data_IF_218307014658
#
_entry.id   IF_218307014658
#
_cell.length_a   1.000
_cell.length_b   1.000
_cell.length_c   1.000
_cell.angle_alpha   90.00
_cell.angle_beta   90.00
_cell.angle_gamma   90.00
#
_symmetry.space_group_name_H-M   'P 1'
#
loop_
_entity.id
_entity.type
_entity.pdbx_description
1 polymer ?
#
# COMPACT_ATOMS: atom_id res chain seq x y z
N UNK A 1 9.03 -23.51 19.48
CA UNK A 1 9.32 -24.10 18.20
C UNK A 1 10.28 -23.69 17.59
N UNK A 2 11.77 -24.57 16.75
CA UNK A 2 12.70 -23.73 16.27
C UNK A 2 12.26 -22.69 15.06
N UNK A 3 13.12 -21.80 14.55
CA UNK A 3 12.58 -20.83 13.33
C UNK A 3 12.72 -21.37 12.34
N UNK A 4 13.70 -22.63 12.14
CA UNK A 4 13.76 -23.26 10.83
C UNK A 4 12.45 -23.86 10.46
N UNK A 5 12.09 -24.09 11.89
CA UNK A 5 10.78 -25.58 11.37
C UNK A 5 9.66 -24.47 10.98
N UNK A 6 9.89 -22.90 11.41
CA UNK A 6 8.90 -22.19 11.58
C UNK A 6 8.82 -21.83 9.72
N UNK A 7 9.85 -21.48 9.27
CA UNK A 7 10.48 -20.75 7.99
C UNK A 7 9.56 -22.22 6.74
N UNK A 8 10.03 -23.44 7.18
CA UNK A 8 9.57 -24.55 6.80
C UNK A 8 7.95 -24.58 6.29
N UNK A 9 7.48 -24.16 7.36
CA UNK A 9 5.85 -24.67 7.71
C UNK A 9 5.25 -23.63 7.24
N UNK A 10 5.66 -22.40 7.42
CA UNK A 10 4.95 -20.86 7.04
C UNK A 10 5.15 -20.22 6.19
N UNK A 11 6.54 -19.96 5.97
CA UNK A 11 7.25 -19.31 4.60
C UNK A 11 7.73 -20.10 3.32
N UNK A 12 7.69 -21.37 3.02
CA UNK A 12 7.11 -22.06 1.93
C UNK A 12 8.87 -22.25 1.76
N UNK A 13 10.21 -22.00 2.42
CA UNK A 13 11.63 -21.84 2.34
C UNK A 13 12.06 -20.50 1.63
N UNK A 14 11.07 -19.57 1.06
CA UNK A 14 11.01 -18.55 0.42
C UNK A 14 11.34 -17.43 1.24
N UNK A 15 11.08 -17.34 2.48
CA UNK A 15 11.71 -16.29 3.51
C UNK A 15 13.02 -17.13 4.40
N UNK A 16 14.23 -16.21 4.83
CA UNK A 16 15.57 -16.52 5.42
C UNK A 16 15.04 -16.35 7.09
N UNK A 17 16.26 -16.87 7.99
CA UNK A 17 16.22 -16.29 8.95
C UNK A 17 16.30 -15.04 9.28
N UNK A 18 17.04 -14.15 8.77
CA UNK A 18 17.72 -12.90 8.53
C UNK A 18 16.26 -11.87 8.05
N UNK A 19 15.16 -12.38 7.44
CA UNK A 19 14.29 -11.57 7.15
C UNK A 19 13.25 -11.56 8.27
N UNK A 20 13.09 -12.42 9.44
CA UNK A 20 11.93 -12.87 10.13
C UNK A 20 12.63 -11.48 11.34
N UNK A 21 12.00 -10.99 11.88
CA UNK A 21 12.22 -9.98 13.48
C UNK A 21 11.07 -10.30 14.39
N UNK A 22 11.77 -10.85 15.20
CA UNK A 22 10.92 -11.37 16.86
C UNK A 22 10.67 -9.72 17.35
N UNK A 23 9.42 -10.35 17.92
CA UNK A 23 8.36 -9.28 18.96
C UNK A 23 8.01 -9.84 19.76
N UNK A 24 7.65 -8.99 20.59
CA UNK A 24 7.16 -9.24 21.80
C UNK A 24 6.44 -7.86 22.17
N UNK A 25 4.52 -7.87 21.96
CA UNK A 25 3.81 -6.53 22.71
C UNK A 25 2.60 -6.99 22.81
N UNK A 26 2.08 -5.80 23.77
CA UNK A 26 1.04 -5.73 24.18
C UNK A 26 0.39 -4.74 23.57
N UNK A 27 -1.20 -5.51 23.50
CA UNK A 27 -1.99 -4.98 22.38
C UNK A 27 -3.07 -3.60 23.54
N UNK A 28 -3.58 -3.64 22.83
CA UNK A 28 -4.67 -2.86 22.79
C UNK A 28 -5.87 -3.03 24.26
N UNK A 29 -6.15 -4.19 24.29
CA UNK A 29 -7.09 -5.39 24.78
C UNK A 29 -6.01 -5.99 26.25
N UNK A 30 -4.77 -5.56 26.43
CA UNK A 30 -3.85 -5.65 26.89
C UNK A 30 -3.20 -6.93 27.14
N UNK A 31 -3.72 -8.02 25.76
CA UNK A 31 -3.04 -9.57 25.28
C UNK A 31 -1.77 -9.31 25.06
N UNK A 32 -1.09 -10.43 25.63
CA UNK A 32 0.64 -9.92 24.82
C UNK A 32 0.83 -11.00 24.19
N UNK A 33 1.48 -10.12 23.14
CA UNK A 33 1.78 -11.29 21.58
C UNK A 33 3.10 -11.06 21.38
N UNK A 34 3.90 -12.40 21.32
CA UNK A 34 5.33 -12.56 20.91
C UNK A 34 5.18 -13.59 19.84
N UNK A 35 6.09 -13.68 19.19
CA UNK A 35 6.29 -13.93 17.91
C UNK A 35 7.58 -13.68 17.10
N UNK A 36 7.33 -13.97 15.71
CA UNK A 36 7.94 -13.60 14.28
C UNK A 36 7.00 -12.63 13.03
N UNK A 37 8.23 -11.31 12.70
CA UNK A 37 7.16 -10.31 11.50
C UNK A 37 8.44 -10.75 10.38
N UNK A 38 7.75 -11.25 9.55
CA UNK A 38 8.94 -10.96 8.10
C UNK A 38 9.06 -9.92 7.64
N UNK A 39 9.88 -9.38 6.79
CA UNK A 39 10.41 -8.02 6.17
C UNK A 39 10.97 -8.43 5.21
N UNK A 40 10.67 -9.48 4.27
CA UNK A 40 10.99 -9.17 3.04
C UNK A 40 10.20 -8.68 2.25
N UNK A 41 10.79 -8.20 1.07
CA UNK A 41 9.39 -7.70 -0.04
C UNK A 41 9.30 -8.80 -1.00
N UNK A 42 8.96 -9.59 -0.60
CA UNK A 42 7.60 -10.82 -1.43
C UNK A 42 6.30 -11.15 -0.95
N UNK A 43 5.60 -12.10 -1.22
CA UNK A 43 4.19 -12.31 -0.67
C UNK A 43 4.21 -12.52 0.61
N UNK A 44 5.00 -12.65 1.49
CA UNK A 44 5.24 -12.76 3.02
C UNK A 44 5.07 -11.23 3.72
N UNK A 45 5.44 -10.69 2.54
CA UNK A 45 5.93 -9.11 3.53
C UNK A 45 4.93 -8.57 4.29
N UNK A 46 5.23 -8.72 5.68
CA UNK A 46 4.20 -8.16 6.84
C UNK A 46 3.43 -9.21 7.48
N UNK A 47 3.74 -10.90 7.39
CA UNK A 47 2.89 -11.91 7.19
C UNK A 47 4.04 -12.27 8.58
N UNK A 48 3.12 -12.74 9.54
CA UNK A 48 3.50 -13.10 10.97
C UNK A 48 3.61 -15.04 11.24
N UNK A 49 4.31 -15.14 12.13
CA UNK A 49 3.72 -16.11 12.74
C UNK A 49 3.45 -15.20 14.65
N UNK A 50 2.91 -15.52 15.03
CA UNK A 50 2.31 -15.49 16.70
C UNK A 50 2.97 -17.04 17.60
N UNK A 51 3.76 -16.67 18.36
CA UNK A 51 4.34 -17.94 18.85
C UNK A 51 3.26 -18.45 19.75
N UNK A 52 3.28 -17.43 21.02
CA UNK A 52 2.84 -17.31 22.43
C UNK A 52 1.22 -15.84 22.16
N UNK A 53 0.83 -16.38 22.76
CA UNK A 53 -0.29 -15.39 23.51
C UNK A 53 -0.41 -15.28 24.96
N UNK A 54 -0.44 -14.51 26.08
CA UNK A 54 -0.37 -14.13 27.26
C UNK A 54 1.02 -15.23 27.75
N UNK A 55 1.74 -15.44 27.27
CA UNK A 55 2.33 -16.52 27.69
C UNK A 55 2.75 -17.87 27.70
N UNK A 56 1.28 -18.13 27.10
CA UNK A 56 1.00 -19.68 26.71
C UNK A 56 1.49 -19.77 25.35
N UNK A 57 1.94 -21.27 24.78
CA UNK A 57 2.01 -21.55 23.35
C UNK A 57 0.82 -21.58 22.70
N UNK A 58 0.93 -20.90 21.64
CA UNK A 58 -0.83 -20.39 20.99
C UNK A 58 -0.07 -20.32 19.41
N UNK A 59 0.42 -21.42 18.76
CA UNK A 59 0.54 -20.99 17.42
C UNK A 59 0.09 -20.54 16.63
N UNK A 60 0.07 -19.18 15.74
CA UNK A 60 -1.24 -18.86 14.40
C UNK A 60 -0.43 -18.23 13.93
N UNK A 61 -0.74 -18.71 12.60
CA UNK A 61 0.07 -17.96 10.98
C UNK A 61 -1.39 -16.81 10.22
N UNK A 62 -0.41 -15.40 10.70
CA UNK A 62 -1.36 -14.38 9.93
C UNK A 62 -0.71 -13.48 8.87
N UNK A 63 -1.41 -14.09 7.51
CA UNK A 63 -1.10 -13.50 6.22
C UNK A 63 -0.99 -11.89 6.42
N UNK A 64 -0.49 -11.17 5.64
CA UNK A 64 -0.43 -9.67 5.11
C UNK A 64 -0.87 -10.09 3.55
N UNK A 65 -1.22 -8.18 3.80
CA UNK A 65 -1.07 -7.71 1.76
C UNK A 65 0.18 -8.13 1.42
N UNK A 66 0.08 -9.10 0.75
CA UNK A 66 1.31 -9.21 -0.37
C UNK A 66 1.92 -8.54 -1.00
N UNK A 67 3.53 -8.05 -1.43
CA UNK A 67 4.19 -6.96 -2.11
C UNK A 67 3.41 -7.02 -2.85
N UNK A 68 2.87 -5.90 -3.58
CA UNK A 68 1.90 -5.53 -5.07
C UNK A 68 3.39 -5.26 -6.30
N UNK A 69 3.38 -6.40 -7.30
CA UNK A 69 4.55 -5.80 -8.23
C UNK A 69 4.00 -5.23 -9.16
N UNK A 70 5.20 -4.33 -9.62
CA UNK A 70 5.01 -4.12 -11.30
C UNK A 70 4.91 -5.86 -12.12
N UNK A 71 4.39 -5.44 -13.64
CA UNK A 71 4.59 -6.61 -14.16
C UNK A 71 5.89 -6.83 -14.56
N UNK A 72 6.12 -7.67 -14.29
CA UNK A 72 7.60 -8.75 -14.91
C UNK A 72 7.27 -9.77 -15.85
N UNK A 73 7.95 -10.63 -15.89
CA UNK A 73 8.41 -11.82 -16.67
C UNK A 73 7.99 -13.12 -15.95
N UNK A 74 7.61 -13.04 -14.55
CA UNK A 74 7.06 -14.22 -13.27
C UNK A 74 5.25 -13.92 -13.21
N UNK A 75 5.05 -12.70 -13.95
CA UNK A 75 3.63 -13.06 -14.42
C UNK A 75 3.14 -13.43 -15.56
N UNK A 76 4.00 -13.12 -16.56
CA UNK A 76 3.84 -14.00 -17.83
C UNK A 76 3.43 -15.24 -18.05
N UNK A 77 2.53 -15.72 -18.65
CA UNK A 77 2.23 -17.10 -18.16
C UNK A 77 0.77 -17.22 -17.35
N UNK A 78 0.18 -15.94 -16.70
CA UNK A 78 -1.13 -16.01 -16.28
C UNK A 78 -1.92 -15.76 -17.08
N UNK A 79 -2.69 -16.97 -18.03
CA UNK A 79 -3.96 -16.48 -18.90
C UNK A 79 -4.77 -16.25 -17.82
N UNK A 80 -5.55 -14.87 -17.90
CA UNK A 80 -6.73 -14.94 -17.43
C UNK A 80 -7.85 -14.27 -18.39
N UNK A 81 -8.88 -14.84 -18.30
CA UNK A 81 -10.11 -14.51 -19.39
C UNK A 81 -10.43 -12.78 -19.12
N UNK A 82 -10.18 -12.33 -17.95
CA UNK A 82 -10.78 -11.10 -17.54
C UNK A 82 -9.85 -10.61 -16.33
N UNK A 83 -9.52 -9.06 -16.72
CA UNK A 83 -8.58 -8.81 -15.89
C UNK A 83 -8.96 -7.05 -15.24
N UNK A 84 -9.50 -6.96 -14.02
CA UNK A 84 -9.94 -5.54 -13.72
C UNK A 84 -9.14 -5.34 -12.85
N UNK A 85 -8.78 -3.76 -13.36
CA UNK A 85 -7.77 -2.81 -12.85
C UNK A 85 -8.35 -1.54 -11.56
N UNK A 86 -8.67 -1.68 -10.47
CA UNK A 86 -9.28 -1.25 -9.61
C UNK A 86 -8.42 0.43 -9.68
N UNK A 87 -8.66 1.18 -9.39
CA UNK A 87 -7.89 2.47 -8.84
C UNK A 87 -7.09 1.89 -7.68
N UNK A 88 -5.80 2.65 -7.78
CA UNK A 88 -4.56 2.18 -6.70
C UNK A 88 -5.06 3.83 -5.83
N UNK A 89 -5.73 3.54 -4.34
CA UNK A 89 -5.83 4.49 -3.57
C UNK A 89 -4.56 4.72 -2.75
N UNK A 90 -4.11 6.18 -2.49
CA UNK A 90 -2.71 6.11 -1.77
C UNK A 90 -2.86 6.79 -1.03
N UNK A 91 -2.51 5.96 0.18
CA UNK A 91 -2.50 5.83 1.72
C UNK A 91 -1.84 4.61 2.14
N UNK A 92 -2.14 4.17 3.28
CA UNK A 92 -1.55 3.16 4.49
C UNK A 92 -2.54 1.72 4.41
N UNK A 93 -1.58 0.79 3.85
CA UNK A 93 -2.44 -0.40 4.14
C UNK A 93 -2.67 -1.07 5.31
N UNK A 94 -3.79 -0.99 5.87
CA UNK A 94 -4.32 -1.96 7.00
C UNK A 94 -4.58 -2.76 7.12
N UNK A 95 -4.36 -4.03 8.18
CA UNK A 95 -4.37 -5.17 8.03
C UNK A 95 -5.36 -6.01 9.11
N UNK A 96 -6.79 -6.17 9.44
CA UNK A 96 -7.25 -6.59 10.71
C UNK A 96 -7.54 -7.99 10.75
N UNK A 97 -6.68 -8.42 11.93
CA UNK A 97 -6.43 -9.64 11.84
C UNK A 97 -6.94 -10.30 13.57
N UNK A 98 -7.37 -11.54 13.45
CA UNK A 98 -8.27 -12.21 14.43
C UNK A 98 -6.97 -12.87 15.33
N UNK A 99 -6.95 -12.76 16.84
CA UNK A 99 -6.10 -13.14 17.44
C UNK A 99 -7.37 -14.00 18.25
N UNK A 100 -6.42 -15.22 18.45
CA UNK A 100 -7.22 -16.66 18.46
C UNK A 100 -6.19 -17.03 20.52
N UNK A 101 -6.84 -17.47 20.98
CA UNK A 101 -6.48 -18.46 22.33
C UNK A 101 -7.79 -19.03 22.40
N UNK A 102 -7.10 -20.20 23.08
CA UNK A 102 -7.85 -21.32 22.93
C UNK A 102 -8.54 -22.03 21.87
N UNK A 103 -8.58 -21.84 20.73
CA UNK A 103 -9.40 -21.85 19.71
C UNK A 103 -11.07 -20.54 19.30
N UNK A 104 -11.04 -19.61 20.26
CA UNK A 104 -11.84 -18.43 20.30
C UNK A 104 -10.86 -17.69 20.17
N UNK A 105 -11.59 -16.30 19.21
CA UNK A 105 -10.80 -14.89 18.42
C UNK A 105 -11.20 -14.34 19.95
N UNK A 106 -10.31 -13.78 20.31
CA UNK A 106 -10.04 -13.08 22.05
C UNK A 106 -9.75 -11.42 21.60
N UNK A 107 -9.74 -11.39 20.46
CA UNK A 107 -9.37 -10.00 20.15
C UNK A 107 -9.08 -10.13 18.19
N UNK A 108 -9.69 -8.74 17.90
CA UNK A 108 -9.86 -8.59 16.36
C UNK A 108 -8.04 -7.29 16.27
N UNK A 109 -7.02 -7.54 15.24
CA UNK A 109 -5.97 -6.66 16.02
C UNK A 109 -5.80 -5.68 14.53
N UNK A 110 -6.01 -4.17 14.54
CA UNK A 110 -5.19 -3.44 13.18
C UNK A 110 -4.09 -3.45 13.87
N UNK A 111 -3.16 -3.14 12.26
CA UNK A 111 -1.85 -3.42 11.95
C UNK A 111 -1.77 -2.35 10.83
N UNK A 112 -0.43 -2.02 10.73
CA UNK A 112 -0.13 -2.08 9.53
C UNK A 112 1.01 -3.17 8.26
N UNK A 113 1.30 -2.80 7.21
CA UNK A 113 1.92 -3.64 6.78
C UNK A 113 3.23 -4.31 6.84
N UNK A 114 3.80 -3.61 7.56
CA UNK A 114 4.78 -3.58 8.69
C UNK A 114 5.26 -3.63 10.29
N UNK A 115 4.31 -3.38 10.85
CA UNK A 115 4.09 -3.53 12.48
C UNK A 115 2.88 -4.84 12.85
N UNK A 116 3.21 -4.74 14.24
CA UNK A 116 2.69 -6.12 14.58
C UNK A 116 1.11 -5.73 15.01
N UNK A 117 1.10 -4.09 15.37
CA UNK A 117 -0.06 -4.12 15.96
C UNK A 117 -0.15 -2.26 15.45
N UNK A 118 -1.25 -1.74 15.31
CA UNK A 118 -1.41 -0.11 14.72
C UNK A 118 -0.85 0.59 16.36
N UNK A 119 0.15 1.55 15.67
CA UNK A 119 0.34 2.81 16.57
C UNK A 119 -0.77 3.19 16.58
N UNK A 120 -0.71 4.49 17.65
CA UNK A 120 -1.06 5.43 18.17
C UNK A 120 -1.93 6.24 16.97
N UNK A 121 -1.24 6.70 16.14
CA UNK A 121 -1.55 8.11 15.12
C UNK A 121 -2.74 7.12 14.30
N UNK A 122 -2.03 5.80 13.51
CA UNK A 122 -2.55 4.76 12.83
C UNK A 122 -4.32 4.49 13.55
N UNK A 123 -3.89 4.64 14.82
CA UNK A 123 -5.72 3.88 15.79
C UNK A 123 -5.85 5.24 15.67
N UNK A 124 -5.73 6.39 15.53
CA UNK A 124 -6.42 7.69 15.82
C UNK A 124 -7.08 7.75 14.39
N UNK A 125 -6.83 7.63 13.41
CA UNK A 125 -7.05 7.89 12.23
C UNK A 125 -8.42 6.78 11.76
N UNK A 126 -8.19 5.23 11.73
CA UNK A 126 -8.67 4.38 12.39
C UNK A 126 -10.25 4.76 12.86
N UNK A 127 -10.39 5.26 14.65
CA UNK A 127 -11.20 5.57 14.70
C UNK A 127 -12.31 6.61 14.09
N UNK A 128 -11.65 7.48 13.35
CA UNK A 128 -12.09 8.82 12.34
C UNK A 128 -12.86 8.16 11.18
N UNK A 129 -12.22 6.80 10.46
CA UNK A 129 -12.47 6.29 9.70
C UNK A 129 -13.47 4.96 9.50
N UNK A 130 -13.86 3.91 10.51
CA UNK A 130 -14.51 3.20 10.74
C UNK A 130 -15.82 3.66 10.95
N UNK A 131 -16.09 3.07 9.98
CA UNK A 131 -18.32 3.09 9.86
C UNK A 131 -18.68 1.40 10.12
N UNK A 132 -17.62 0.64 10.08
CA UNK A 132 -18.35 -0.81 9.91
C UNK A 132 -17.84 -1.65 11.23
N UNK A 133 -18.88 -2.54 11.00
CA UNK A 133 -18.64 -4.06 11.92
C UNK A 133 -17.43 -4.66 11.48
N UNK A 134 -16.06 -4.50 12.11
CA UNK A 134 -14.78 -5.19 10.78
C UNK A 134 -14.77 -6.65 11.94
N UNK A 135 -14.88 -5.94 13.30
CA UNK A 135 -14.83 -7.07 13.90
C UNK A 135 -15.66 -8.58 13.90
N UNK A 136 -16.55 -7.97 13.67
CA UNK A 136 -17.62 -8.84 13.52
C UNK A 136 -17.62 -9.55 12.08
N UNK A 137 -17.48 -9.13 10.93
CA UNK A 137 -17.07 -9.31 9.90
C UNK A 137 -15.69 -10.55 9.76
N UNK A 138 -14.56 -9.95 10.47
CA UNK A 138 -13.82 -11.09 10.95
C UNK A 138 -13.95 -12.61 11.44
N UNK A 139 -14.59 -11.98 12.81
CA UNK A 139 -15.21 -13.66 13.32
C UNK A 139 -16.28 -14.43 12.61
N UNK A 140 -17.43 -13.54 12.06
CA UNK A 140 -18.30 -14.40 11.68
C UNK A 140 -17.91 -15.41 9.70
N UNK A 141 -16.64 -14.94 9.55
CA UNK A 141 -15.98 -15.08 8.25
C UNK A 141 -14.84 -15.98 8.47
N UNK A 142 -13.79 -15.81 9.68
CA UNK A 142 -12.88 -16.56 9.79
C UNK A 142 -11.85 -15.84 8.74
N UNK A 143 -11.92 -14.50 9.03
CA UNK A 143 -10.89 -14.14 7.45
C UNK A 143 -9.63 -12.68 7.98
N UNK A 144 -8.77 -12.54 7.67
CA UNK A 144 -7.37 -11.37 7.73
C UNK A 144 -8.55 -10.39 6.75
N UNK A 145 -8.64 -8.80 7.35
CA UNK A 145 -8.91 -8.28 5.83
C UNK A 145 -7.96 -7.31 6.02
N UNK A 146 -8.27 -6.26 4.53
CA UNK A 146 -7.14 -6.03 4.22
C UNK A 146 -7.58 -4.34 3.95
N UNK A 147 -7.57 -3.20 4.33
CA UNK A 147 -7.93 -1.69 3.22
C UNK A 147 -6.84 -0.96 3.33
N UNK A 148 -7.17 -0.04 2.13
CA UNK A 148 -6.33 1.06 2.18
C UNK A 148 -7.04 1.77 3.23
N UNK A 149 -6.83 3.01 4.37
CA UNK A 149 -6.87 4.19 4.68
C UNK A 149 -6.28 5.25 4.09
N UNK A 150 -6.93 5.91 3.48
CA UNK A 150 -7.12 7.34 2.54
C UNK A 150 -7.40 8.63 3.02
N UNK A 151 -7.33 9.16 2.04
CA UNK A 151 -7.99 10.72 2.45
C UNK A 151 -6.95 11.58 3.05
N UNK A 152 -7.57 12.87 3.22
CA UNK A 152 -6.86 14.19 3.55
C UNK A 152 -6.09 14.07 4.82
N UNK A 153 -6.12 13.10 5.59
CA UNK A 153 -6.01 13.03 7.01
C UNK A 153 -4.75 12.11 7.12
N UNK A 154 -4.54 11.17 5.64
CA UNK A 154 -3.23 10.37 4.99
C UNK A 154 -3.44 10.51 4.25
N UNK A 155 -2.98 11.43 3.74
CA UNK A 155 -2.24 12.02 2.50
C UNK A 155 -0.58 11.37 2.09
N UNK A 156 -0.25 10.97 1.02
CA UNK A 156 1.09 10.91 0.47
C UNK A 156 1.17 11.33 -0.74
N UNK A 157 0.75 10.59 -2.15
CA UNK A 157 1.06 11.61 -2.96
C UNK A 157 0.21 12.16 -3.90
N UNK A 158 -1.00 11.45 -3.60
CA UNK A 158 -2.34 12.19 -4.17
C UNK A 158 -3.09 13.15 -3.55
N UNK A 159 -3.76 14.01 -3.80
CA UNK A 159 -4.28 14.37 -3.42
C UNK A 159 -6.13 14.19 -3.15
N UNK A 160 -6.83 13.64 -2.63
CA UNK A 160 -8.22 13.43 -2.24
C UNK A 160 -9.33 13.81 -1.40
N UNK A 161 -9.73 14.90 -2.13
CA UNK A 161 -10.49 15.66 -1.62
C UNK A 161 -11.64 15.03 -0.92
N UNK A 162 -12.57 14.48 -2.01
CA UNK A 162 -13.60 13.72 -1.57
C UNK A 162 -13.82 12.38 -0.16
N UNK A 163 -12.31 12.74 -0.16
CA UNK A 163 -12.65 11.04 1.45
C UNK A 163 -11.30 12.08 2.48
N UNK A 164 -12.33 12.54 3.62
CA UNK A 164 -11.54 13.15 4.58
C UNK A 164 -10.53 12.00 5.35
N UNK A 165 -10.79 11.18 5.70
CA UNK A 165 -10.45 10.03 6.36
C UNK A 165 -11.38 9.19 6.26
N UNK A 166 -11.16 7.31 5.24
CA UNK A 166 -11.73 6.55 4.82
C UNK A 166 -10.81 5.59 4.93
N UNK A 167 -11.39 4.39 4.83
CA UNK A 167 -11.24 2.94 4.59
C UNK A 167 -12.07 2.06 3.63
N UNK A 168 -11.04 1.51 2.17
CA UNK A 168 -11.82 1.17 1.15
C UNK A 168 -10.79 -0.49 1.80
N UNK A 169 -11.87 -1.32 1.13
CA UNK A 169 -11.54 -2.59 1.36
C UNK A 169 -10.60 -3.55 0.12
N UNK A 170 -9.38 -3.50 0.05
CA UNK A 170 -8.21 -3.78 -0.75
C UNK A 170 -7.99 -5.16 -1.06
N UNK A 171 -8.81 -6.08 -0.01
CA UNK A 171 -7.97 -7.88 -0.05
C UNK A 171 -8.86 -8.53 1.12
N UNK A 172 -8.81 -9.96 0.71
CA UNK A 172 -9.05 -10.33 2.12
C UNK A 172 -8.11 -11.90 2.16
N UNK A 173 -8.00 -12.70 3.50
CA UNK A 173 -7.13 -14.05 3.66
C UNK A 173 -8.31 -14.68 4.00
N UNK A 174 -9.01 -15.89 3.55
CA UNK A 174 -9.73 -16.97 4.25
C UNK A 174 -8.82 -17.97 4.96
N UNK A 175 -8.91 -17.79 6.13
CA UNK A 175 -7.84 -18.71 6.98
C UNK A 175 -8.59 -20.02 7.07
N UNK A 176 -9.83 -20.28 7.01
CA UNK A 176 -10.15 -21.76 7.04
C UNK A 176 -9.65 -22.21 5.58
N UNK A 177 -9.73 -21.83 4.75
CA UNK A 177 -9.55 -22.43 2.84
C UNK A 177 -7.83 -22.02 2.79
N UNK A 178 -6.85 -21.16 3.68
CA UNK A 178 -5.98 -20.57 2.80
C UNK A 178 -5.53 -19.89 1.68
N UNK A 179 -6.35 -18.86 1.43
CA UNK A 179 -6.27 -18.50 0.13
C UNK A 179 -6.51 -17.01 0.19
N UNK A 180 -6.62 -16.05 -0.69
CA UNK A 180 -7.01 -14.53 -0.89
C UNK A 180 -8.21 -14.98 -1.51
N UNK A 181 -8.85 -13.92 -1.36
CA UNK A 181 -10.44 -13.95 -1.22
C UNK A 181 -10.20 -13.24 -3.20
N UNK A 182 -10.83 -13.63 -3.56
CA UNK A 182 -11.66 -13.33 -4.75
C UNK A 182 -11.75 -11.69 -5.09
N UNK A 183 -11.83 -11.38 -6.36
CA UNK A 183 -12.89 -9.79 -6.49
C UNK A 183 -14.01 -10.29 -6.07
N UNK A 184 -14.49 -11.05 -6.81
CA UNK A 184 -16.19 -11.57 -6.55
C UNK A 184 -16.82 -11.65 -4.91
N UNK A 185 -15.49 -12.11 -3.88
CA UNK A 185 -15.62 -12.35 -2.51
C UNK A 185 -15.78 -10.99 -2.17
N UNK A 186 -15.10 -10.12 -1.86
CA UNK A 186 -14.89 -9.07 -1.87
C UNK A 186 -15.64 -8.07 -2.28
N UNK A 187 -16.54 -8.05 -3.21
CA UNK A 187 -17.77 -7.23 -4.05
C UNK A 187 -18.73 -7.82 -3.37
N UNK A 188 -18.94 -8.85 -2.96
CA UNK A 188 -20.03 -9.43 -1.84
C UNK A 188 -20.14 -8.93 -0.67
N UNK A 189 -18.51 -9.07 -0.07
CA UNK A 189 -18.44 -8.97 1.51
C UNK A 189 -18.54 -7.08 1.04
N UNK A 190 -18.17 -6.54 0.26
CA UNK A 190 -18.53 -4.55 0.60
C UNK A 190 -19.97 -4.42 0.45
N UNK A 191 -20.70 -5.19 -0.61
CA UNK A 191 -22.23 -5.17 -0.91
C UNK A 191 -23.18 -5.31 0.44
N UNK A 192 -22.77 -6.47 1.17
CA UNK A 192 -23.36 -7.05 2.69
C UNK A 192 -23.36 -5.94 3.46
N UNK A 193 -22.39 -5.73 3.92
CA UNK A 193 -21.62 -4.72 4.80
C UNK A 193 -21.60 -3.03 4.25
N UNK A 194 -22.27 -2.72 3.11
CA UNK A 194 -21.64 -1.32 2.91
C UNK A 194 -20.22 -0.73 2.64
N UNK A 195 -19.35 -1.59 2.77
CA UNK A 195 -18.03 -1.50 2.63
C UNK A 195 -17.39 -0.75 1.24
N UNK A 196 -16.52 0.57 1.74
CA UNK A 196 -16.07 1.13 0.51
C UNK A 196 -15.05 -0.17 -0.20
N UNK A 197 -15.09 0.22 -1.48
CA UNK A 197 -14.65 -0.61 -2.71
C UNK A 197 -13.16 0.73 -3.42
N UNK A 198 -12.28 0.58 -4.09
CA UNK A 198 -11.74 0.79 -5.16
C UNK A 198 -12.64 1.34 -6.28
N UNK A 199 -12.59 1.97 -7.12
CA UNK A 199 -13.11 2.29 -8.12
C UNK A 199 -12.96 1.05 -9.24
N UNK A 200 -13.29 0.26 -10.41
CA UNK A 200 -13.16 -0.53 -11.35
C UNK A 200 -12.85 0.77 -12.29
N UNK A 201 -11.83 0.91 -12.54
CA UNK A 201 -11.16 1.61 -13.82
C UNK A 201 -11.30 1.62 -15.44
N UNK A 202 -10.48 0.14 -15.49
CA UNK A 202 -10.07 -0.49 -16.95
C UNK A 202 -10.49 -1.75 -16.61
N UNK A 203 -11.49 -2.28 -17.86
CA UNK A 203 -11.65 -3.99 -17.82
C UNK A 203 -11.12 -4.26 -19.08
N UNK A 204 -10.44 -5.50 -18.96
CA UNK A 204 -9.75 -5.97 -20.25
C UNK A 204 -10.16 -7.31 -20.24
N UNK A 205 -10.48 -7.89 -21.48
CA UNK A 205 -10.72 -9.08 -21.90
C UNK A 205 -9.74 -9.43 -22.34
N UNK A 206 -9.09 -10.93 -22.18
CA UNK A 206 -7.87 -11.99 -22.57
C UNK A 206 -8.61 -12.77 -23.28
N UNK A 207 -8.02 -13.67 -24.09
CA UNK A 207 -8.55 -14.43 -25.14
C UNK A 207 -7.12 -15.23 -25.63
N UNK A 208 -6.59 -16.75 -25.13
CA UNK A 208 -5.56 -17.18 -25.62
C UNK A 208 -4.16 -16.42 -25.61
N UNK A 209 -4.02 -15.49 -24.97
CA UNK A 209 -2.56 -14.94 -24.83
C UNK A 209 -2.71 -13.52 -25.13
N UNK A 210 -4.00 -12.85 -25.92
CA UNK A 210 -4.48 -11.56 -26.56
C UNK A 210 -5.26 -11.36 -25.50
N UNK A 211 -5.25 -9.46 -25.49
CA UNK A 211 -5.56 -8.94 -24.58
C UNK A 211 -6.32 -7.80 -25.20
N UNK A 212 -7.49 -7.28 -24.89
CA UNK A 212 -7.98 -6.22 -25.19
C UNK A 212 -8.64 -5.19 -24.21
N UNK A 213 -8.95 -4.23 -24.14
CA UNK A 213 -9.79 -3.24 -23.04
C UNK A 213 -10.93 -3.06 -23.50
N UNK A 214 -11.65 -3.90 -22.87
CA UNK A 214 -13.28 -4.05 -23.39
C UNK A 214 -14.12 -2.51 -22.57
N UNK A 215 -13.60 -1.88 -21.57
CA UNK A 215 -13.81 -0.83 -21.04
C UNK A 215 -13.21 0.24 -19.84
N UNK A 216 -13.30 1.14 -19.91
CA UNK A 216 -13.06 2.48 -19.07
C UNK A 216 -13.65 3.01 -18.55
N UNK A 217 -13.67 3.55 -17.01
CA UNK A 217 -15.03 4.14 -16.57
C UNK A 217 -14.96 5.23 -16.66
N UNK A 218 -16.47 5.73 -16.75
CA UNK A 218 -16.43 6.77 -17.26
C UNK A 218 -16.35 8.22 -16.35
N UNK A 219 -15.55 7.82 -15.23
CA UNK A 219 -14.42 8.62 -14.20
C UNK A 219 -13.07 8.92 -15.19
N UNK A 220 -12.99 8.29 -15.78
CA UNK A 220 -11.31 8.44 -16.26
C UNK A 220 -11.54 8.71 -17.88
N UNK A 221 -12.82 8.12 -18.62
CA UNK A 221 -13.42 8.46 -19.87
C UNK A 221 -13.31 10.10 -19.67
N UNK A 222 -13.81 10.79 -19.07
CA UNK A 222 -13.97 12.43 -19.42
C UNK A 222 -12.88 12.93 -19.77
N UNK A 223 -11.43 12.31 -19.39
CA UNK A 223 -10.08 13.05 -19.43
C UNK A 223 -10.02 12.87 -20.52
N UNK A 224 -9.79 11.60 -21.35
CA UNK A 224 -9.68 10.92 -22.52
C UNK A 224 -9.97 11.35 -23.57
N UNK A 225 -11.25 11.72 -23.73
CA UNK A 225 -12.37 11.85 -24.95
C UNK A 225 -11.67 13.98 -25.64
N UNK A 226 -11.47 14.73 -24.42
CA UNK A 226 -11.03 15.83 -24.52
C UNK A 226 -9.72 15.78 -25.83
N UNK A 227 -8.99 14.79 -25.15
CA UNK A 227 -7.67 14.61 -26.15
C UNK A 227 -8.07 13.44 -27.44
N UNK A 228 -8.91 13.00 -27.66
CA UNK A 228 -9.57 12.17 -28.76
C UNK A 228 -9.00 11.01 -28.99
N UNK A 229 -8.42 10.41 -27.87
CA UNK A 229 -7.89 8.97 -27.40
C UNK A 229 -8.60 8.17 -27.36
N UNK A 230 -8.86 7.72 -28.71
CA UNK A 230 -9.73 6.17 -29.01
C UNK A 230 -8.99 5.13 -28.30
N UNK A 231 -9.46 4.27 -28.32
CA UNK A 231 -8.79 3.37 -27.20
C UNK A 231 -9.89 2.19 -27.95
N UNK A 232 -10.10 2.39 -28.68
CA UNK A 232 -11.24 0.88 -29.87
C UNK A 232 -10.05 0.33 -30.33
N UNK A 233 -9.94 -0.76 -29.99
CA UNK A 233 -9.70 -2.33 -30.81
C UNK A 233 -8.03 -2.47 -30.84
N UNK A 234 -7.69 -2.11 -29.86
CA UNK A 234 -6.19 -2.76 -29.66
C UNK A 234 -5.61 -3.71 -29.20
N UNK A 235 -5.24 -4.86 -29.67
CA UNK A 235 -5.06 -5.86 -29.66
C UNK A 235 -3.76 -5.84 -29.01
N UNK A 236 -3.36 -6.70 -27.71
CA UNK A 236 -2.36 -6.63 -26.93
C UNK A 236 -1.64 -8.43 -27.36
N UNK A 237 -0.41 -8.36 -27.78
CA UNK A 237 -0.02 -9.82 -27.48
C UNK A 237 0.62 -9.90 -26.17
N UNK A 238 0.47 -9.35 -25.45
CA UNK A 238 1.50 -9.60 -23.83
C UNK A 238 0.52 -8.50 -22.77
N UNK A 239 0.81 -9.28 -21.98
CA UNK A 239 0.81 -8.24 -20.67
C UNK A 239 1.74 -6.69 -20.51
N UNK A 240 3.01 -7.33 -20.77
CA UNK A 240 3.80 -6.33 -21.01
C UNK A 240 3.29 -5.22 -22.12
N UNK A 241 2.65 -5.49 -23.14
CA UNK A 241 2.23 -4.26 -24.18
C UNK A 241 0.98 -3.35 -23.19
N UNK A 242 0.41 -4.47 -23.35
CA UNK A 242 -0.96 -4.37 -22.43
C UNK A 242 -0.53 -3.43 -21.06
N UNK A 243 0.01 -3.34 -20.30
CA UNK A 243 0.35 -2.53 -19.12
C UNK A 243 1.39 -1.45 -19.55
N UNK A 244 2.02 -1.14 -20.44
CA UNK A 244 2.69 -0.29 -20.80
C UNK A 244 1.57 1.00 -21.30
N UNK A 245 0.57 0.13 -22.33
CA UNK A 245 -0.93 1.41 -23.02
C UNK A 245 -1.45 1.53 -21.74
N UNK A 246 -1.77 1.15 -20.46
CA UNK A 246 -2.25 1.28 -19.28
C UNK A 246 -1.47 2.54 -18.16
N UNK A 247 -0.11 2.36 -18.86
CA UNK A 247 0.71 3.67 -18.27
C UNK A 247 0.89 4.67 -18.81
N UNK A 248 0.47 4.57 -19.96
CA UNK A 248 0.28 5.72 -20.89
C UNK A 248 -0.92 6.67 -20.71
N UNK A 249 -2.10 5.64 -20.87
CA UNK A 249 -2.86 6.49 -20.54
C UNK A 249 -3.61 6.99 -18.95
N UNK A 250 -2.99 6.87 -18.48
CA UNK A 250 -2.74 6.95 -17.00
C UNK A 250 -1.93 8.49 -16.81
N UNK A 251 -0.82 8.16 -17.30
CA UNK A 251 -0.34 9.57 -17.53
C UNK A 251 -0.81 10.77 -18.24
N UNK A 252 -1.97 10.41 -19.46
CA UNK A 252 -2.51 11.40 -20.01
C UNK A 252 -3.12 12.12 -19.72
N UNK A 253 -4.40 11.07 -18.38
CA UNK A 253 -5.37 11.17 -17.38
C UNK A 253 -4.85 12.29 -16.41
N UNK A 254 -3.44 11.57 -15.73
CA UNK A 254 -3.14 12.95 -14.62
C UNK A 254 -2.52 14.24 -15.51
N UNK A 255 -1.69 14.08 -16.81
CA UNK A 255 -2.13 15.36 -17.52
C UNK A 255 -2.60 16.30 -17.36
N UNK A 256 -3.99 15.95 -17.93
CA UNK A 256 -5.27 16.46 -18.39
C UNK A 256 -6.34 17.12 -16.63
N UNK A 257 -5.96 16.35 -15.98
CA UNK A 257 -6.48 16.28 -14.75
C UNK A 257 -5.74 17.64 -14.00
N UNK A 258 -4.78 17.66 -13.97
CA UNK A 258 -3.59 18.17 -13.46
C UNK A 258 -3.83 20.08 -14.40
N UNK A 259 -4.28 20.26 -15.92
CA UNK A 259 -4.39 21.29 -16.70
C UNK A 259 -5.75 21.78 -15.93
N UNK A 260 -6.81 20.90 -15.92
CA UNK A 260 -7.60 21.27 -15.10
C UNK A 260 -8.42 21.66 -13.75
N UNK A 261 -8.29 20.74 -12.83
CA UNK A 261 -7.99 20.65 -11.23
C UNK A 261 -6.90 21.80 -10.86
N UNK A 262 -5.70 21.05 -11.08
CA UNK A 262 -4.38 21.72 -10.64
C UNK A 262 -3.90 20.60 -9.52
N UNK A 263 -4.35 19.48 -9.91
CA UNK A 263 -3.80 18.09 -9.05
C UNK A 263 -3.99 16.96 -10.06
N UNK A 264 -3.38 16.15 -9.83
CA UNK A 264 -3.11 14.77 -10.37
C UNK A 264 -3.77 13.82 -9.64
N UNK A 265 -4.63 12.82 -10.51
CA UNK A 265 -6.61 12.43 -10.28
C UNK A 265 -6.11 11.04 -9.93
N UNK A 266 -4.88 10.23 -10.05
CA UNK A 266 -4.67 8.88 -9.80
C UNK A 266 -3.17 8.37 -9.60
N UNK A 267 -2.73 7.52 -8.22
CA UNK A 267 -1.96 7.05 -8.45
C UNK A 267 -1.25 5.81 -9.30
N UNK A 268 -2.09 4.99 -9.70
CA UNK A 268 -2.29 4.18 -10.65
C UNK A 268 -3.41 2.99 -10.91
N UNK A 269 -2.91 1.98 -11.37
CA UNK A 269 -4.17 0.83 -11.01
C UNK A 269 -3.54 -0.25 -10.47
N UNK A 270 -4.38 -0.95 -9.49
CA UNK A 270 -4.08 -2.73 -9.52
C UNK A 270 -4.88 -3.82 -9.85
N UNK A 271 -4.53 -4.71 -10.08
CA UNK A 271 -5.55 -5.68 -10.43
C UNK A 271 -5.00 -7.16 -9.86
N UNK A 272 -5.66 -7.74 -9.33
CA UNK A 272 -5.59 -9.07 -8.85
C UNK A 272 -6.31 -10.29 -9.89
N UNK A 273 -5.07 -10.78 -10.03
CA UNK A 273 -4.75 -11.77 -11.33
C UNK A 273 -5.31 -13.32 -10.42
N UNK A 274 -5.44 -13.41 -9.26
CA UNK A 274 -6.20 -14.81 -8.88
C UNK A 274 -5.54 -15.62 -8.75
N UNK A 275 -4.70 -16.24 -9.50
CA UNK A 275 -4.35 -17.46 -9.33
C UNK A 275 -3.03 -17.88 -8.49
N UNK A 276 -2.26 -16.92 -7.66
CA UNK A 276 -1.48 -17.00 -6.82
C UNK A 276 -1.05 -16.41 -5.43
N UNK A 277 -1.02 -16.69 -4.48
CA UNK A 277 -0.65 -15.65 -3.45
C UNK A 277 0.38 -14.54 -3.92
N UNK A 278 0.15 -13.25 -3.96
CA UNK A 278 0.76 -12.57 -4.78
C UNK A 278 0.98 -11.79 -6.01
N UNK A 279 -0.29 -12.60 -6.47
CA UNK A 279 -0.89 -12.52 -8.00
C UNK A 279 -1.29 -10.90 -8.00
N UNK A 280 -0.89 -9.81 -7.48
CA UNK A 280 -1.07 -8.76 -7.39
C UNK A 280 -0.33 -7.84 -8.73
N UNK A 281 -0.48 -7.26 -9.96
CA UNK A 281 -0.50 -6.64 -10.72
C UNK A 281 -0.48 -5.28 -10.11
N UNK A 282 0.54 -4.11 -10.10
CA UNK A 282 0.21 -2.60 -10.50
C UNK A 282 0.70 -1.84 -11.04
N UNK A 283 0.39 -1.11 -11.90
CA UNK A 283 0.73 -0.02 -12.97
C UNK A 283 0.29 1.18 -13.02
N UNK A 284 1.32 1.96 -12.80
CA UNK A 284 1.49 3.20 -12.29
C UNK A 284 1.99 4.30 -13.34
N UNK A 285 1.28 5.75 -13.46
CA UNK A 285 2.04 6.71 -14.47
C UNK A 285 3.69 6.51 -14.14
N UNK A 286 4.04 7.65 -15.21
CA UNK A 286 5.45 7.69 -15.10
C UNK A 286 5.65 8.75 -14.40
N UNK A 287 4.98 9.87 -14.40
CA UNK A 287 5.79 10.83 -13.27
C UNK A 287 5.53 10.10 -11.73
N UNK A 288 4.31 9.67 -11.43
CA UNK A 288 4.50 8.60 -10.24
C UNK A 288 5.67 8.05 -9.60
N UNK A 289 5.66 6.95 -10.64
CA UNK A 289 7.38 6.02 -10.81
C UNK A 289 8.44 6.58 -10.72
N UNK A 290 8.69 7.82 -11.10
CA UNK A 290 9.92 8.74 -11.04
C UNK A 290 9.96 9.12 -9.72
N UNK A 291 8.53 9.86 -9.41
CA UNK A 291 8.63 10.45 -7.85
C UNK A 291 8.92 9.51 -6.29
N UNK A 292 8.35 7.75 -6.89
CA UNK A 292 8.78 7.03 -6.15
C UNK A 292 10.26 6.38 -6.04
N UNK A 293 10.71 5.85 -7.55
CA UNK A 293 12.28 5.83 -7.62
C UNK A 293 13.25 6.77 -6.66
N UNK A 294 12.96 7.36 -6.46
CA UNK A 294 13.43 8.19 -5.22
C UNK A 294 15.10 8.94 -6.01
N UNK A 295 15.86 9.72 -5.65
CA UNK A 295 16.90 10.15 -6.10
C UNK A 295 18.07 9.51 -5.45
N UNK A 296 18.99 8.78 -6.20
CA UNK A 296 19.57 8.14 -5.61
C UNK A 296 20.38 8.47 -3.85
N UNK A 297 20.73 7.85 -3.75
CA UNK A 297 21.47 7.93 -2.25
C UNK A 297 22.33 9.17 -1.98
N UNK A 298 22.84 9.07 -3.13
CA UNK A 298 24.01 9.77 -3.11
C UNK A 298 24.37 11.01 -3.74
N UNK A 299 23.25 11.43 -3.75
CA UNK A 299 22.78 12.69 -4.28
C UNK A 299 21.74 13.32 -3.72
N UNK A 300 21.35 12.42 -2.61
CA UNK A 300 20.65 12.94 -1.35
C UNK A 300 21.38 13.31 -0.68
N UNK A 301 22.35 12.11 -0.33
CA UNK A 301 23.98 12.68 0.60
C UNK A 301 24.23 13.93 0.58
N UNK A 302 24.58 14.42 -0.54
CA UNK A 302 25.56 15.29 -1.60
C UNK A 302 24.75 16.47 -0.98
N UNK A 303 23.09 16.88 -1.48
CA UNK A 303 22.45 18.32 -0.91
C UNK A 303 22.30 18.24 0.72
N UNK A 304 22.01 17.14 0.88
CA UNK A 304 22.51 17.22 2.54
C UNK A 304 22.79 17.91 3.40
N UNK A 305 24.46 17.59 2.83
CA UNK A 305 25.94 18.02 3.62
C UNK A 305 25.82 19.40 3.15
N UNK A 306 25.56 19.79 2.00
CA UNK A 306 25.86 20.99 1.26
C UNK A 306 24.58 22.38 1.77
N UNK A 307 23.21 21.74 2.04
CA UNK A 307 22.66 22.60 3.00
C UNK A 307 22.82 22.25 4.90
N UNK A 308 23.21 21.20 5.24
CA UNK A 308 23.75 20.92 6.31
C UNK A 308 24.90 21.99 6.69
N UNK A 309 26.02 22.18 6.05
CA UNK A 309 26.81 23.08 6.38
C UNK A 309 26.26 24.71 6.46
N UNK A 310 25.24 24.98 5.50
CA UNK A 310 24.73 26.36 5.32
C UNK A 310 24.03 27.03 6.82
N UNK A 311 22.86 25.35 6.96
CA UNK A 311 21.91 26.03 7.86
C UNK A 311 21.73 24.89 9.12
N UNK A 312 22.52 23.97 9.04
CA UNK A 312 22.30 23.06 9.83
C UNK A 312 21.68 22.74 11.34
N UNK A 313 22.50 24.20 11.95
CA UNK A 313 21.90 24.59 13.38
C UNK A 313 20.47 25.31 13.05
N UNK A 314 20.57 26.14 12.73
CA UNK A 314 18.62 26.52 12.49
C UNK A 314 17.75 25.37 11.73
N UNK A 315 17.82 24.45 11.71
CA UNK A 315 17.20 23.24 11.44
C UNK A 315 16.83 22.54 12.31
N UNK A 316 17.92 22.14 12.99
CA UNK A 316 17.76 21.60 14.16
C UNK A 316 16.94 22.21 15.24
N UNK A 317 17.42 23.41 14.96
CA UNK A 317 16.67 24.13 16.23
C UNK A 317 15.06 24.40 15.99
N UNK A 318 14.64 24.60 14.83
CA UNK A 318 13.55 24.56 14.33
C UNK A 318 12.51 22.96 14.65
N UNK A 319 13.80 21.94 13.84
CA UNK A 319 12.97 20.66 13.72
C UNK A 319 12.91 20.19 15.44
N UNK A 320 13.35 20.52 16.30
CA UNK A 320 13.11 20.13 17.76
C UNK A 320 11.62 20.98 18.31
N UNK A 321 11.52 21.84 17.76
CA UNK A 321 9.85 22.43 17.97
C UNK A 321 8.83 22.16 17.65
N UNK A 322 9.10 21.86 16.23
CA UNK A 322 7.37 21.83 16.00
C UNK A 322 7.82 20.97 13.90
N UNK A 323 7.40 19.83 14.00
CA UNK A 323 7.51 19.06 12.17
C UNK A 323 7.10 20.21 12.05
N UNK A 324 5.95 20.88 11.62
CA UNK A 324 4.98 21.61 10.64
C UNK A 324 5.98 22.94 10.35
N UNK A 325 6.54 24.01 12.05
CA UNK A 325 6.98 24.59 11.47
C UNK A 325 8.55 24.37 10.52
N UNK A 326 8.70 23.33 10.90
CA UNK A 326 10.13 22.69 9.49
C UNK A 326 10.08 22.93 8.86
N UNK A 327 8.88 22.48 7.87
CA UNK A 327 7.96 22.24 6.49
C UNK A 327 7.53 23.74 6.18
N UNK A 328 7.29 24.55 6.59
CA UNK A 328 6.84 26.07 6.42
C UNK A 328 8.27 26.94 6.32
N UNK A 329 8.94 26.66 6.92
CA UNK A 329 10.70 27.15 7.07
C UNK A 329 10.92 26.82 5.72
N UNK A 330 11.46 25.64 5.70
CA UNK A 330 11.75 24.78 4.38
C UNK A 330 11.15 26.08 3.20
N UNK A 331 10.04 25.73 2.68
CA UNK A 331 9.12 26.49 2.43
C UNK A 331 9.31 27.74 1.95
N UNK A 332 9.27 28.57 2.86
CA UNK A 332 9.44 29.86 2.76
C UNK A 332 10.98 30.38 2.62
N UNK A 333 11.67 29.62 3.42
CA UNK A 333 13.40 30.18 2.84
C UNK A 333 14.63 28.99 2.07
N UNK A 334 13.85 28.01 1.69
CA UNK A 334 14.95 27.25 0.70
C UNK A 334 14.06 27.06 -0.34
N UNK A 335 12.60 27.62 -0.28
CA UNK A 335 11.53 27.75 -1.96
C UNK A 335 12.52 27.63 -3.28
N UNK A 336 13.41 28.87 -3.44
CA UNK A 336 13.79 29.43 -4.31
C UNK A 336 14.88 28.22 -5.17
N UNK A 337 15.65 27.99 -4.06
CA UNK A 337 16.47 26.81 -4.05
C UNK A 337 16.22 24.99 -4.13
N UNK A 338 15.23 25.01 -3.87
CA UNK A 338 14.50 23.83 -4.02
C UNK A 338 12.72 23.74 -4.81
N UNK A 339 12.79 23.42 -5.91
CA UNK A 339 11.67 23.37 -6.33
C UNK A 339 10.28 22.63 -5.29
N UNK A 340 9.61 23.47 -4.99
CA UNK A 340 7.73 23.39 -4.56
C UNK A 340 7.44 21.81 -4.37
N UNK A 341 7.43 21.31 -5.38
CA UNK A 341 7.42 19.48 -5.53
C UNK A 341 8.27 18.64 -4.69
N UNK A 342 9.58 19.13 -4.71
CA UNK A 342 10.57 18.39 -4.00
C UNK A 342 10.12 18.52 -2.24
N UNK A 343 10.00 19.70 -1.91
CA UNK A 343 9.18 19.78 -0.21
C UNK A 343 8.05 18.77 0.27
N UNK A 344 7.10 18.17 -0.68
CA UNK A 344 6.17 17.78 -0.64
C UNK A 344 6.45 16.04 -0.84
N UNK A 345 8.27 15.84 -1.32
CA UNK A 345 8.03 14.62 -1.52
C UNK A 345 8.72 13.71 -0.44
N UNK A 346 8.71 12.30 -0.83
CA UNK A 346 9.44 11.43 -0.40
C UNK A 346 11.24 11.75 -0.50
N UNK A 347 12.03 12.59 -1.06
CA UNK A 347 12.79 13.26 -0.91
C UNK A 347 12.99 13.63 0.45
N UNK A 348 11.90 14.95 0.80
CA UNK A 348 11.92 15.59 1.77
C UNK A 348 12.09 14.50 3.04
N UNK A 349 11.19 13.48 2.77
CA UNK A 349 11.51 12.38 4.40
C UNK A 349 12.63 11.85 4.22
N UNK A 350 13.22 11.62 2.92
CA UNK A 350 15.00 10.81 3.31
C UNK A 350 15.64 11.93 3.79
N UNK A 351 15.71 13.00 2.98
CA UNK A 351 16.72 14.17 3.69
C UNK A 351 16.86 13.77 5.12
N UNK A 352 15.40 14.19 5.86
CA UNK A 352 15.12 14.43 7.03
C UNK A 352 15.67 13.02 7.85
N UNK A 353 15.69 12.16 7.38
CA UNK A 353 16.17 10.53 7.71
C UNK A 353 17.79 11.13 7.84
N UNK A 354 18.67 10.99 7.07
CA UNK A 354 19.97 11.79 6.82
C UNK A 354 20.14 12.41 7.46
N UNK A 355 19.90 13.86 8.08
CA UNK A 355 20.09 15.04 8.60
C UNK A 355 20.17 14.45 9.97
N UNK A 356 18.97 13.73 10.64
CA UNK A 356 19.05 12.78 11.75
C UNK A 356 20.04 11.80 11.97
N UNK A 357 20.86 11.29 11.22
CA UNK A 357 21.79 10.83 11.28
C UNK A 357 23.18 11.05 11.49
N UNK A 358 23.36 12.34 10.72
CA UNK A 358 24.33 13.33 10.98
C UNK A 358 24.73 13.77 12.87
N UNK A 359 26.02 13.49 12.84
CA UNK A 359 27.04 13.14 14.06
C UNK A 359 26.49 14.93 14.56
N UNK A 360 25.80 15.26 15.71
CA UNK A 360 25.45 16.76 16.39
C UNK A 360 27.20 16.85 16.14
N UNK A 361 27.43 18.05 16.00
CA UNK A 361 28.76 18.91 15.72
C UNK A 361 28.33 19.87 17.48
#
# INVERSE_FOLDING_TARGET
MSINHIIETYFDDKVKKKDLYQFKQKTKKGNIIEGYICRKPNEYLGSMFIEKVNNEDNPQFIHSMPKIHYYSKRIEGIETEEIIFHEKLDGSCIIYYPLYQDGEVIEVIPKTRNTVIADDFIFNLLKKAITYPIEEIVKEYNIVLMFELYGVLNQHEIYNPDAYCSLALIGAYSINIDYMCSNSTLDALAQKYELKRPKKLIHVKGHEGLYMIASISPYLYKYLEKNKISLNTCLFTSLSELTQKIKKILSQVNQESYNINGFVLTEGVVANMQKQIGGYLKVKPEEIELKHKGIPTIEIKKEVRKYWDEYGSKIEAIYKQDKKHYLNYVKENLAEDFPIDIVESNKTKKIMEEIKRMPRK
#
